data_IF_434810253385
#
_entry.id   IF_434810253385
#
_cell.length_a   1.000
_cell.length_b   1.000
_cell.length_c   1.000
_cell.angle_alpha   90.00
_cell.angle_beta   90.00
_cell.angle_gamma   90.00
#
_symmetry.space_group_name_H-M   'P 1'
#
loop_
_entity.id
_entity.type
_entity.pdbx_description
1 polymer ?
#
# COMPACT_ATOMS: atom_id res chain seq x y z
N UNK A 1 -12.41 13.01 0.17
CA UNK A 1 -12.51 11.51 0.76
C UNK A 1 -13.58 11.05 0.08
N UNK A 2 -13.61 9.50 -0.36
CA UNK A 2 -14.44 8.36 -1.39
C UNK A 2 -15.73 8.75 -0.25
N UNK A 3 -16.59 9.71 -0.68
CA UNK A 3 -18.10 9.82 -0.65
C UNK A 3 -19.03 8.95 -1.30
N UNK A 4 -18.86 7.25 -1.25
CA UNK A 4 -19.59 6.39 -1.97
C UNK A 4 -20.19 6.20 -1.35
N UNK A 5 -21.38 6.44 -1.70
CA UNK A 5 -23.06 5.50 -1.15
C UNK A 5 -22.64 4.25 -1.38
N UNK A 6 -22.00 3.69 -2.06
CA UNK A 6 -21.84 2.04 -2.64
C UNK A 6 -21.48 1.50 -1.24
N UNK A 7 -21.96 0.12 -0.55
CA UNK A 7 -21.06 -0.46 -0.04
C UNK A 7 -20.03 -1.01 -0.73
N UNK A 8 -18.76 -1.13 -1.06
CA UNK A 8 -17.81 -1.87 -1.67
C UNK A 8 -16.53 -2.22 -1.00
N UNK A 9 -16.19 -3.39 -1.01
CA UNK A 9 -14.39 -3.72 -1.61
C UNK A 9 -13.70 -2.83 -2.19
N UNK A 10 -12.67 -2.91 -1.59
CA UNK A 10 -11.73 -1.73 -2.41
C UNK A 10 -10.10 -2.67 -1.74
N UNK A 11 -9.53 -2.55 -3.43
CA UNK A 11 -8.23 -2.61 -3.61
C UNK A 11 -7.27 -1.68 -3.79
N UNK A 12 -6.15 -1.19 -2.74
CA UNK A 12 -5.85 0.10 -2.82
C UNK A 12 -4.14 -0.24 -3.20
N UNK A 13 -3.70 0.37 -3.95
CA UNK A 13 -2.54 0.09 -4.45
C UNK A 13 -1.57 1.61 -3.76
N UNK A 14 -0.58 1.04 -2.44
CA UNK A 14 -0.02 2.11 -2.08
C UNK A 14 1.11 1.81 -2.01
N UNK A 15 2.19 3.12 -2.70
CA UNK A 15 2.98 2.93 -3.33
C UNK A 15 4.46 3.70 -2.53
N UNK A 16 4.94 2.73 -0.86
CA UNK A 16 5.25 3.46 -0.02
C UNK A 16 6.45 4.04 -0.10
N UNK A 17 7.61 3.74 -1.03
CA UNK A 17 8.59 4.60 -0.96
C UNK A 17 8.16 5.82 -2.44
N UNK A 18 7.14 5.81 -3.67
CA UNK A 18 7.11 6.82 -4.15
C UNK A 18 6.71 7.98 -2.73
N UNK A 19 6.04 7.71 -2.67
CA UNK A 19 5.20 8.88 -1.12
C UNK A 19 6.53 8.67 -0.16
N UNK A 20 7.44 7.76 -0.14
CA UNK A 20 8.43 8.52 1.50
C UNK A 20 9.08 9.42 0.23
N UNK A 21 9.67 9.35 -0.96
CA UNK A 21 10.92 10.47 -1.42
C UNK A 21 9.94 11.99 -1.80
N UNK A 22 8.24 12.20 -2.06
CA UNK A 22 7.92 12.93 -1.77
C UNK A 22 7.85 13.87 -0.56
N UNK A 23 7.47 13.25 0.83
CA UNK A 23 7.67 13.39 2.11
C UNK A 23 8.95 13.78 2.13
N UNK A 24 9.81 12.87 1.48
CA UNK A 24 11.31 13.54 1.81
C UNK A 24 11.81 14.66 1.41
N UNK A 25 10.96 15.01 0.44
CA UNK A 25 11.74 16.32 -0.25
C UNK A 25 10.52 17.24 0.07
N UNK A 26 9.58 17.75 0.71
CA UNK A 26 8.73 18.51 1.56
C UNK A 26 9.59 18.58 2.63
N UNK A 27 10.19 17.59 3.46
CA UNK A 27 10.57 17.74 4.93
C UNK A 27 12.20 18.74 4.96
N UNK A 28 13.03 18.45 3.38
CA UNK A 28 14.25 18.92 3.23
C UNK A 28 13.74 20.47 2.67
N UNK A 29 12.74 20.70 2.62
CA UNK A 29 12.48 21.87 1.99
C UNK A 29 12.71 22.43 0.27
N UNK A 30 12.74 21.31 -0.31
CA UNK A 30 13.08 21.00 -1.47
C UNK A 30 11.38 21.43 -2.01
N UNK A 31 10.59 21.41 -1.73
CA UNK A 31 9.35 21.51 -2.01
C UNK A 31 8.14 21.64 -0.80
N UNK A 32 7.56 22.93 -0.89
CA UNK A 32 6.85 22.91 0.28
C UNK A 32 5.57 22.31 0.33
N UNK A 33 4.80 22.39 -0.77
CA UNK A 33 3.80 21.18 -0.41
C UNK A 33 3.58 20.79 -1.48
N UNK A 34 2.62 19.16 -1.65
CA UNK A 34 2.36 18.76 -2.63
C UNK A 34 0.86 18.38 -2.29
N UNK A 35 -0.06 19.23 -2.90
CA UNK A 35 -1.66 18.85 -2.75
C UNK A 35 -2.33 17.47 -3.15
N UNK A 36 -1.50 17.12 -4.20
CA UNK A 36 -2.00 15.96 -4.42
C UNK A 36 -1.82 14.77 -2.90
N UNK A 37 -0.90 14.69 -2.05
CA UNK A 37 -0.85 14.64 -0.74
C UNK A 37 -1.87 14.11 0.14
N UNK A 38 -2.24 16.10 0.36
CA UNK A 38 -3.28 16.08 0.89
C UNK A 38 -4.65 15.80 0.64
N UNK A 39 -4.85 15.43 -0.99
CA UNK A 39 -6.00 14.74 -1.06
C UNK A 39 -6.30 13.29 -1.06
N UNK A 40 -5.07 12.20 -0.84
CA UNK A 40 -4.93 11.53 -0.94
C UNK A 40 -4.97 10.60 0.36
N UNK A 41 -4.49 11.52 1.20
CA UNK A 41 -4.50 11.47 2.69
C UNK A 41 -5.92 11.79 3.43
N UNK A 42 -6.33 12.84 3.00
CA UNK A 42 -7.80 13.65 2.81
C UNK A 42 -7.32 14.39 3.92
N UNK A 43 -6.33 14.84 4.36
CA UNK A 43 -6.40 16.17 5.44
C UNK A 43 -4.94 16.68 5.29
N UNK A 44 -4.42 17.40 5.90
CA UNK A 44 -2.99 18.17 6.03
C UNK A 44 -2.42 17.19 7.36
N UNK A 45 -2.95 16.70 8.38
CA UNK A 45 -2.55 16.05 9.94
C UNK A 45 -1.48 14.77 9.25
N UNK A 46 -1.46 14.57 8.05
CA UNK A 46 -0.44 13.38 7.67
C UNK A 46 0.69 13.26 8.08
N UNK A 47 1.10 14.98 7.74
CA UNK A 47 2.63 15.37 7.62
C UNK A 47 3.26 15.24 9.27
N UNK A 48 2.58 15.71 9.91
CA UNK A 48 2.70 16.05 11.15
C UNK A 48 2.91 14.45 12.17
N UNK A 49 2.01 13.82 11.55
CA UNK A 49 1.90 12.72 12.25
C UNK A 49 3.52 11.86 11.52
N UNK A 50 3.50 11.92 10.41
CA UNK A 50 4.97 10.92 9.76
C UNK A 50 6.11 11.59 9.89
N UNK A 51 5.99 13.08 10.39
CA UNK A 51 7.46 13.59 11.20
C UNK A 51 7.76 13.02 12.56
N UNK A 52 6.70 12.93 13.01
CA UNK A 52 6.85 12.57 14.63
C UNK A 52 7.30 11.04 14.79
N UNK A 53 6.73 9.93 13.48
CA UNK A 53 6.92 8.64 13.16
C UNK A 53 8.07 8.45 13.17
N UNK A 54 9.08 9.40 12.21
CA UNK A 54 9.94 9.48 11.87
C UNK A 54 11.09 9.73 12.84
N UNK A 55 11.00 10.53 13.42
CA UNK A 55 11.77 10.99 15.07
C UNK A 55 11.89 9.18 16.00
N UNK A 56 10.99 8.72 15.66
CA UNK A 56 10.89 7.36 16.42
C UNK A 56 11.34 6.72 15.93
N UNK A 57 12.12 6.70 14.79
CA UNK A 57 13.02 5.73 13.83
C UNK A 57 11.96 4.97 12.89
N UNK A 58 10.67 5.32 12.81
CA UNK A 58 10.06 4.79 11.23
C UNK A 58 9.92 5.25 10.39
N UNK A 59 10.51 4.17 9.31
CA UNK A 59 10.40 4.45 8.06
C UNK A 59 9.41 5.36 7.24
N UNK A 60 9.74 6.31 7.11
CA UNK A 60 8.34 7.46 6.50
C UNK A 60 7.55 6.37 5.51
N UNK A 61 7.57 5.71 4.58
CA UNK A 61 6.91 5.10 3.87
C UNK A 61 6.21 3.95 4.61
N UNK A 62 6.31 3.95 5.87
CA UNK A 62 5.99 2.73 6.54
C UNK A 62 4.63 3.60 7.26
N UNK A 63 5.55 4.91 8.06
CA UNK A 63 4.58 5.57 8.82
C UNK A 63 3.49 6.11 8.18
N UNK A 64 4.14 6.58 6.95
CA UNK A 64 2.45 7.10 6.25
C UNK A 64 1.41 6.13 5.74
N UNK A 65 1.36 4.95 5.50
CA UNK A 65 0.58 3.96 5.28
C UNK A 65 -0.23 3.57 6.41
N UNK A 66 0.58 3.42 7.45
CA UNK A 66 0.02 2.98 9.31
C UNK A 66 -0.76 4.03 8.66
N UNK A 67 -0.60 5.60 8.41
CA UNK A 67 -1.53 7.07 9.10
C UNK A 67 -2.81 6.47 8.11
N UNK A 68 -2.52 6.38 6.80
CA UNK A 68 -3.54 5.87 5.73
C UNK A 68 -4.45 4.92 6.22
N UNK A 69 -3.95 3.40 6.33
CA UNK A 69 -4.69 2.38 7.15
C UNK A 69 -5.65 2.91 8.36
N UNK A 70 -5.42 3.76 9.04
CA UNK A 70 -5.75 4.60 10.69
C UNK A 70 -6.62 5.44 10.17
N UNK A 71 -6.87 5.85 9.01
CA UNK A 71 -7.69 7.04 8.22
C UNK A 71 -9.09 6.37 7.85
N UNK A 72 -8.64 5.20 7.27
CA UNK A 72 -9.62 4.20 7.09
C UNK A 72 -11.02 3.78 7.78
N UNK A 73 -9.70 2.83 8.96
CA UNK A 73 -10.36 2.70 10.11
C UNK A 73 -11.28 3.37 10.67
N UNK A 74 -10.84 4.18 11.02
CA UNK A 74 -11.91 6.12 11.74
C UNK A 74 -12.66 6.03 11.19
N UNK A 75 -12.76 6.18 9.91
CA UNK A 75 -13.94 6.71 8.57
C UNK A 75 -14.69 5.54 8.74
N UNK A 76 -14.77 4.36 8.92
CA UNK A 76 -15.49 2.48 8.44
C UNK A 76 -15.42 2.28 10.29
N UNK A 77 -15.60 3.10 10.98
CA UNK A 77 -15.38 2.72 12.55
C UNK A 77 -17.05 2.16 12.80
N UNK A 78 -18.20 2.61 12.09
CA UNK A 78 -19.07 1.93 12.41
C UNK A 78 -19.57 0.62 12.26
N UNK A 79 -18.68 0.00 11.24
CA UNK A 79 -19.02 -1.15 10.30
C UNK A 79 -17.59 -2.21 10.93
N UNK A 80 -17.64 -3.35 11.40
CA UNK A 80 -16.72 -4.29 11.13
C UNK A 80 -16.16 -4.56 9.81
N UNK A 81 -15.14 -3.86 10.11
CA UNK A 81 -13.87 -3.63 8.78
C UNK A 81 -12.77 -4.86 8.64
N UNK A 82 -12.67 -5.53 7.78
CA UNK A 82 -11.47 -6.16 7.60
C UNK A 82 -10.65 -5.51 6.64
N UNK A 83 -9.15 -5.15 6.94
CA UNK A 83 -8.28 -4.48 6.07
C UNK A 83 -6.64 -5.29 6.14
N UNK A 84 -6.87 -5.72 5.24
CA UNK A 84 -5.67 -6.84 4.92
C UNK A 84 -4.42 -6.02 4.13
N UNK A 85 -3.33 -5.77 4.54
CA UNK A 85 -2.18 -5.54 3.71
C UNK A 85 -1.21 -6.89 3.37
N UNK A 86 -1.29 -6.61 2.05
CA UNK A 86 -0.09 -7.58 1.37
C UNK A 86 1.37 -6.92 0.90
N UNK A 87 2.89 -6.64 1.76
CA UNK A 87 3.50 -6.29 1.00
C UNK A 87 4.26 -6.87 -0.23
N UNK A 88 4.15 -6.56 -1.63
CA UNK A 88 4.39 -7.08 -2.30
C UNK A 88 6.04 -6.78 -2.81
N UNK A 89 7.35 -7.35 -2.74
CA UNK A 89 8.61 -6.57 -2.25
C UNK A 89 8.85 -6.25 -4.18
N UNK A 90 9.40 -5.82 -4.52
CA UNK A 90 9.96 -5.30 -6.12
C UNK A 90 11.74 -5.43 -5.77
N UNK A 91 12.29 -5.21 -6.66
CA UNK A 91 13.59 -5.06 -7.10
C UNK A 91 14.34 -3.75 -6.02
N UNK A 92 15.47 -4.19 -5.60
CA UNK A 92 16.14 -3.27 -4.81
C UNK A 92 16.05 -2.91 -3.94
N UNK A 93 15.01 -4.23 -3.07
CA UNK A 93 14.49 -3.67 -1.75
C UNK A 93 13.29 -2.84 -1.49
N UNK A 94 12.64 -2.39 -2.83
CA UNK A 94 11.59 -1.59 -2.46
C UNK A 94 10.24 -2.45 -2.56
N UNK A 95 9.28 -1.59 -2.37
CA UNK A 95 8.19 -2.22 -1.89
C UNK A 95 7.02 -1.54 -2.63
N UNK A 96 5.78 -2.06 -2.65
CA UNK A 96 4.37 -1.64 -2.63
C UNK A 96 3.40 -2.55 -1.60
N UNK A 97 2.24 -1.63 -1.51
CA UNK A 97 1.47 -2.48 -0.44
C UNK A 97 0.17 -2.60 -1.21
N UNK A 98 -0.53 -3.81 -1.63
CA UNK A 98 -1.82 -3.72 -1.35
C UNK A 98 -2.84 -3.73 -0.39
N UNK A 99 -3.41 -2.66 0.04
CA UNK A 99 -4.71 -2.71 0.77
C UNK A 99 -5.68 -2.63 0.51
N UNK A 100 -6.27 -4.44 1.10
CA UNK A 100 -7.48 -4.90 0.96
C UNK A 100 -8.56 -4.51 1.81
N UNK A 101 -10.04 -3.82 1.80
CA UNK A 101 -10.98 -3.43 2.53
C UNK A 101 -12.39 -3.70 2.27
N UNK A 102 -12.37 -4.64 3.06
CA UNK A 102 -13.76 -5.51 3.00
C UNK A 102 -14.70 -5.17 4.34
N UNK A 103 -16.19 -5.29 4.52
CA UNK A 103 -16.96 -5.09 5.31
C UNK A 103 -17.28 -6.36 5.89
N UNK A 104 -17.07 -6.81 6.77
CA UNK A 104 -17.47 -7.99 7.45
C UNK A 104 -19.08 -8.56 7.01
N UNK A 105 -19.14 -9.41 6.33
CA UNK A 105 -20.94 -10.14 6.00
C UNK A 105 -20.88 -11.57 6.53
N UNK A 106 -22.30 -11.60 7.11
CA UNK A 106 -22.66 -12.70 7.48
C UNK A 106 -22.03 -14.36 7.15
N UNK A 107 -22.14 -14.00 5.71
CA UNK A 107 -21.42 -14.99 4.98
C UNK A 107 -19.83 -14.42 4.62
N UNK A 108 -19.06 -15.63 4.89
CA UNK A 108 -17.63 -15.64 4.17
C UNK A 108 -17.34 -14.89 2.98
N UNK A 109 -16.84 -13.60 2.74
CA UNK A 109 -16.63 -13.18 1.61
C UNK A 109 -15.66 -14.07 1.17
N UNK A 110 -15.82 -14.69 -0.63
CA UNK A 110 -15.50 -15.60 -1.21
C UNK A 110 -13.70 -15.09 -1.65
N UNK A 111 -13.87 -13.56 -1.71
CA UNK A 111 -12.98 -13.05 -2.70
C UNK A 111 -11.40 -13.06 -1.29
N UNK A 112 -12.54 -12.86 -0.17
CA UNK A 112 -11.43 -12.66 0.89
C UNK A 112 -10.11 -13.78 1.14
N UNK A 113 -10.74 -14.89 0.69
CA UNK A 113 -9.64 -16.31 1.09
C UNK A 113 -8.92 -16.14 -0.23
N UNK A 114 -9.12 -15.79 -1.28
CA UNK A 114 -8.38 -15.90 -2.29
C UNK A 114 -6.96 -14.44 -2.26
N UNK A 115 -7.50 -13.34 -1.57
CA UNK A 115 -6.67 -12.16 -1.37
C UNK A 115 -5.55 -13.00 -0.12
N UNK A 116 -6.15 -13.35 0.83
CA UNK A 116 -5.29 -14.44 1.52
C UNK A 116 -3.97 -15.09 1.81
N UNK A 117 -4.95 -15.93 0.24
CA UNK A 117 -4.27 -17.12 -0.51
C UNK A 117 -2.83 -16.21 -1.10
N UNK A 118 -3.24 -15.33 -2.06
CA UNK A 118 -2.41 -14.78 -3.12
C UNK A 118 -1.07 -14.17 -2.17
N UNK A 119 -1.81 -13.28 -0.64
CA UNK A 119 -0.65 -12.65 0.45
C UNK A 119 0.18 -14.14 0.88
N UNK A 120 -0.36 -14.65 1.08
CA UNK A 120 0.34 -15.86 1.15
C UNK A 120 1.84 -16.23 0.16
N UNK A 121 1.08 -16.62 -0.65
CA UNK A 121 1.57 -16.81 -2.41
C UNK A 121 2.77 -15.77 -2.27
N UNK A 122 2.68 -14.38 -1.84
CA UNK A 122 3.54 -13.09 -2.43
C UNK A 122 4.40 -13.09 -1.09
N UNK A 123 4.36 -13.71 -0.24
CA UNK A 123 4.60 -13.31 1.19
C UNK A 123 5.88 -14.62 1.40
N UNK A 124 5.27 -15.81 0.58
CA UNK A 124 5.95 -17.38 0.88
C UNK A 124 6.88 -17.25 -0.76
N UNK A 125 6.18 -16.67 -1.76
CA UNK A 125 7.33 -16.83 -2.49
C UNK A 125 8.53 -16.25 -2.80
N UNK A 126 9.33 -16.86 -3.62
CA UNK A 126 10.98 -16.19 -3.95
C UNK A 126 10.28 -14.89 -4.79
N UNK A 127 11.08 -14.18 -4.09
CA UNK A 127 10.97 -12.67 -4.78
C UNK A 127 11.43 -12.29 -6.21
N UNK A 128 12.08 -13.53 -6.49
CA UNK A 128 12.80 -13.29 -8.26
C UNK A 128 11.20 -13.87 -8.88
N UNK A 129 10.13 -14.59 -8.65
CA UNK A 129 9.45 -15.51 -9.19
C UNK A 129 7.99 -14.29 -9.04
N UNK A 130 7.93 -13.87 -8.15
CA UNK A 130 7.00 -12.83 -7.94
C UNK A 130 7.72 -11.44 -8.78
N UNK A 131 8.23 -11.22 -9.34
CA UNK A 131 8.85 -10.29 -10.17
C UNK A 131 9.35 -10.83 -11.47
N UNK A 132 9.41 -11.72 -11.48
CA UNK A 132 9.09 -12.18 -12.87
C UNK A 132 7.64 -12.61 -13.96
N UNK A 133 6.86 -12.88 -12.72
CA UNK A 133 5.71 -13.02 -12.99
C UNK A 133 5.18 -11.45 -13.38
N UNK A 134 5.55 -10.15 -12.29
CA UNK A 134 4.80 -8.80 -12.69
C UNK A 134 5.30 -8.70 -13.99
N UNK A 135 7.10 -8.73 -14.18
CA UNK A 135 7.70 -8.45 -15.42
C UNK A 135 7.11 -8.85 -16.80
N UNK A 136 6.54 -10.10 -17.10
CA UNK A 136 5.90 -11.26 -18.24
C UNK A 136 4.67 -10.18 -18.62
N UNK A 137 3.58 -10.11 -17.61
CA UNK A 137 2.15 -9.29 -18.04
C UNK A 137 2.72 -7.76 -17.89
N UNK A 138 3.92 -7.16 -17.70
CA UNK A 138 4.15 -5.52 -17.86
C UNK A 138 5.00 -5.84 -19.38
N UNK A 139 4.69 -6.82 -19.93
CA UNK A 139 5.80 -6.87 -21.38
C UNK A 139 6.74 -6.49 -21.27
N UNK A 140 7.86 -6.23 -20.04
CA UNK A 140 9.44 -6.27 -20.42
C UNK A 140 10.28 -7.10 -21.10
N UNK A 141 11.03 -6.85 -21.47
CA UNK A 141 12.26 -7.52 -22.46
C UNK A 141 12.56 -8.30 -21.31
N UNK A 142 12.87 -9.83 -21.85
CA UNK A 142 13.61 -10.55 -20.93
C UNK A 142 14.85 -11.15 -21.78
N UNK A 143 15.92 -11.37 -20.97
CA UNK A 143 17.25 -12.01 -21.60
C UNK A 143 17.00 -13.23 -21.85
N UNK A 144 17.27 -13.95 -22.74
CA UNK A 144 17.61 -15.89 -22.60
C UNK A 144 18.10 -16.13 -20.98
N UNK A 145 19.04 -15.33 -20.92
CA UNK A 145 19.66 -15.74 -19.36
C UNK A 145 18.57 -15.57 -18.44
N UNK A 146 17.83 -15.00 -18.45
CA UNK A 146 16.82 -15.08 -17.57
C UNK A 146 15.62 -16.87 -17.04
N UNK A 147 15.73 -17.29 -18.30
CA UNK A 147 14.94 -18.72 -18.29
C UNK A 147 16.05 -19.84 -17.90
N UNK A 148 17.40 -19.45 -17.69
CA UNK A 148 17.83 -20.52 -17.61
C UNK A 148 18.77 -20.77 -15.56
N UNK A 149 17.34 -20.18 -14.96
CA UNK A 149 17.93 -19.92 -13.52
C UNK A 149 16.65 -20.79 -13.01
#
# INVERSE_FOLDING_TARGET
MLTSKIRGDFLILFHGQYIARMIGSILSGRVSEIPALNEFFGDNLWLKYVEDERKQGKRLGKAALEYYVGKIRKVRKRRETIIEKVEVPLFKGLSYYLIFVTTKTLSENPWMGKVISLKKLIEKGDQKMVEYVISDVLGKPRSILSYLT
#
